data_IF_340903828566
#
_entry.id   IF_340903828566
#
_cell.length_a   1.000
_cell.length_b   1.000
_cell.length_c   1.000
_cell.angle_alpha   90.00
_cell.angle_beta   90.00
_cell.angle_gamma   90.00
#
_symmetry.space_group_name_H-M   'P 1'
#
loop_
_entity.id
_entity.type
_entity.pdbx_description
1 polymer ?
#
# COMPACT_ATOMS: atom_id res chain seq x y z
N UNK A 1 -65.41 20.30 6.51
CA UNK A 1 -64.14 19.69 6.99
C UNK A 1 -63.43 19.22 6.22
N UNK A 2 -62.40 20.19 6.26
CA UNK A 2 -61.37 20.08 5.45
C UNK A 2 -60.53 18.70 6.29
N UNK A 3 -59.98 17.82 5.69
CA UNK A 3 -59.19 16.54 6.13
C UNK A 3 -57.52 17.34 6.37
N UNK A 4 -57.17 17.23 7.62
CA UNK A 4 -55.79 17.46 7.77
C UNK A 4 -54.56 16.98 6.50
N UNK A 5 -53.54 17.97 6.37
CA UNK A 5 -52.66 17.76 5.28
C UNK A 5 -51.89 16.30 5.69
N UNK A 6 -52.36 15.58 5.61
CA UNK A 6 -51.27 14.40 5.88
C UNK A 6 -49.93 14.78 5.37
N UNK A 7 -48.54 14.92 6.67
CA UNK A 7 -47.48 15.25 5.97
C UNK A 7 -46.56 13.89 4.84
N UNK A 8 -46.85 13.83 3.78
CA UNK A 8 -46.32 13.04 3.05
C UNK A 8 -44.80 12.48 3.87
N UNK A 9 -44.81 11.34 4.69
CA UNK A 9 -43.44 11.14 4.77
C UNK A 9 -42.80 10.63 3.73
N UNK A 10 -43.00 10.67 2.81
CA UNK A 10 -42.43 10.44 1.57
C UNK A 10 -41.39 11.11 1.01
N UNK A 11 -40.00 10.09 1.07
CA UNK A 11 -39.21 10.53 -0.16
C UNK A 11 -38.07 11.65 0.15
N UNK A 12 -37.09 11.32 1.31
CA UNK A 12 -36.19 11.19 1.66
C UNK A 12 -35.78 10.16 1.23
N UNK A 13 -36.05 9.55 0.73
CA UNK A 13 -35.61 8.10 0.51
C UNK A 13 -33.75 7.48 0.02
N UNK A 14 -33.21 7.67 0.99
CA UNK A 14 -32.18 6.57 1.31
C UNK A 14 -32.21 5.52 0.57
N UNK A 15 -31.97 5.10 -0.40
CA UNK A 15 -31.96 4.00 -0.87
C UNK A 15 -30.49 3.18 -0.20
N UNK A 16 -31.12 2.61 0.39
CA UNK A 16 -30.04 1.82 1.06
C UNK A 16 -29.15 0.61 0.19
N UNK A 17 -29.48 0.12 -0.77
CA UNK A 17 -29.03 -0.56 -1.24
C UNK A 17 -27.62 0.30 -2.24
N UNK A 18 -28.39 1.31 -2.58
CA UNK A 18 -27.39 2.36 -3.33
C UNK A 18 -26.29 2.95 -2.58
N UNK A 19 -26.63 3.00 -1.13
CA UNK A 19 -25.72 3.37 -0.07
C UNK A 19 -24.78 1.90 0.25
N UNK A 20 -24.94 0.91 0.41
CA UNK A 20 -24.30 0.17 0.25
C UNK A 20 -23.50 -0.39 -1.13
N UNK A 21 -23.59 -0.43 -1.74
CA UNK A 21 -23.01 -0.19 -3.03
C UNK A 21 -21.63 0.31 -3.36
N UNK A 22 -22.06 1.72 -2.73
CA UNK A 22 -21.13 2.85 -2.89
C UNK A 22 -19.92 2.51 -1.76
N UNK A 23 -20.70 2.48 -0.49
CA UNK A 23 -19.53 1.85 0.47
C UNK A 23 -18.62 0.78 0.42
N UNK A 24 -19.40 -0.82 -0.01
CA UNK A 24 -18.98 -1.98 -0.65
C UNK A 24 -17.83 -1.38 -1.33
N UNK A 25 -18.30 -0.58 -2.44
CA UNK A 25 -16.99 -0.25 -3.58
C UNK A 25 -15.58 0.43 -3.18
N UNK A 26 -16.04 1.15 -2.26
CA UNK A 26 -15.30 2.20 -1.57
C UNK A 26 -13.90 1.29 -0.58
N UNK A 27 -14.70 0.35 -0.17
CA UNK A 27 -13.75 -0.51 0.81
C UNK A 27 -12.98 -1.13 -0.19
N UNK A 28 -13.77 -1.79 -0.85
CA UNK A 28 -12.76 -2.81 -1.69
C UNK A 28 -11.77 -2.01 -2.51
N UNK A 29 -12.10 -0.66 -3.18
CA UNK A 29 -11.15 -0.05 -3.37
C UNK A 29 -9.50 0.51 -2.96
N UNK A 30 -10.42 0.92 -1.63
CA UNK A 30 -9.61 0.70 -0.46
C UNK A 30 -8.59 -0.11 0.30
N UNK A 31 -8.91 -1.42 0.40
CA UNK A 31 -8.32 -2.38 0.47
C UNK A 31 -7.64 -3.27 -0.53
N UNK A 32 -7.66 -2.80 -1.83
CA UNK A 32 -6.94 -3.00 -2.79
C UNK A 32 -5.35 -2.29 -2.88
N UNK A 33 -6.06 -1.05 -2.50
CA UNK A 33 -4.82 -0.07 -2.06
C UNK A 33 -4.08 -0.74 -0.83
N UNK A 34 -4.47 -0.90 -0.19
CA UNK A 34 -3.78 -1.57 1.40
C UNK A 34 -2.80 -2.42 1.08
N UNK A 35 -3.45 -3.74 0.23
CA UNK A 35 -3.01 -4.90 -0.37
C UNK A 35 -1.75 -4.66 -1.61
N UNK A 36 -1.83 -3.31 -1.99
CA UNK A 36 -0.66 -3.16 -3.10
C UNK A 36 0.40 -2.55 -2.12
N UNK A 37 0.27 -1.97 -1.33
CA UNK A 37 1.26 -1.23 -0.19
C UNK A 37 1.47 -2.63 0.19
N UNK A 38 1.28 -3.51 1.33
CA UNK A 38 1.61 -4.51 1.61
C UNK A 38 2.58 -5.02 0.51
N UNK A 39 1.87 -5.80 -0.53
CA UNK A 39 2.59 -6.57 -1.48
C UNK A 39 4.26 -5.95 -1.78
N UNK A 40 3.75 -4.53 -1.73
CA UNK A 40 4.92 -3.72 -2.14
C UNK A 40 6.44 -3.45 -1.04
N UNK A 41 5.68 -3.39 0.55
CA UNK A 41 6.79 -3.67 1.71
C UNK A 41 6.91 -5.34 1.81
N UNK A 42 6.59 -6.02 1.19
CA UNK A 42 7.03 -7.60 0.94
C UNK A 42 7.72 -7.48 0.44
N UNK A 43 7.89 -6.95 -0.85
CA UNK A 43 8.97 -6.99 -1.54
C UNK A 43 10.18 -6.09 -1.23
N UNK A 44 10.06 -4.91 -0.78
CA UNK A 44 11.19 -4.41 0.23
C UNK A 44 11.91 -5.38 0.88
N UNK A 45 10.96 -5.86 2.07
CA UNK A 45 11.75 -7.00 2.91
C UNK A 45 12.57 -7.98 2.31
N UNK A 46 11.79 -8.72 0.92
CA UNK A 46 12.91 -9.68 0.61
C UNK A 46 14.03 -9.06 -0.07
N UNK A 47 13.94 -7.64 -0.55
CA UNK A 47 15.31 -7.33 -1.10
C UNK A 47 16.46 -6.87 0.14
N UNK A 48 15.99 -6.47 1.61
CA UNK A 48 16.03 -6.68 2.49
C UNK A 48 17.11 -7.78 3.41
N UNK A 49 15.83 -8.72 3.07
CA UNK A 49 16.62 -10.26 3.61
C UNK A 49 18.06 -10.38 2.28
N UNK A 50 17.31 -10.63 1.50
CA UNK A 50 18.53 -10.61 0.45
C UNK A 50 19.98 -10.44 0.60
N UNK A 51 19.59 -8.80 0.45
CA UNK A 51 21.17 -8.08 0.99
C UNK A 51 21.95 -7.97 1.97
N UNK A 52 20.66 -8.33 3.21
CA UNK A 52 21.52 -8.52 4.60
C UNK A 52 22.44 -9.88 4.57
N UNK A 53 21.75 -11.08 3.92
CA UNK A 53 22.64 -12.54 3.89
C UNK A 53 23.24 -12.43 2.51
N UNK A 54 23.66 -11.79 1.53
CA UNK A 54 24.76 -11.25 1.16
C UNK A 54 26.17 -10.60 2.07
N UNK A 55 25.86 -10.02 2.20
CA UNK A 55 26.79 -8.94 3.64
C UNK A 55 27.19 -10.01 4.58
N UNK A 56 26.43 -11.19 5.30
CA UNK A 56 27.08 -11.98 6.22
C UNK A 56 27.79 -12.97 5.28
N UNK A 57 27.16 -13.43 4.01
CA UNK A 57 27.97 -14.09 3.27
C UNK A 57 29.33 -13.51 2.88
N UNK A 58 29.35 -12.60 2.46
CA UNK A 58 30.78 -11.51 1.85
C UNK A 58 31.81 -11.29 3.45
N UNK A 59 30.91 -11.19 4.32
CA UNK A 59 31.84 -11.06 5.95
C UNK A 59 32.55 -12.40 6.20
N UNK A 60 32.06 -13.69 6.27
CA UNK A 60 32.00 -14.92 6.20
C UNK A 60 33.28 -15.50 5.05
N UNK A 61 32.94 -14.77 3.86
CA UNK A 61 33.89 -15.75 2.61
C UNK A 61 34.86 -14.68 1.92
N UNK A 62 34.85 -13.32 2.98
CA UNK A 62 35.86 -12.34 1.95
C UNK A 62 35.75 -12.14 0.49
N UNK A 63 34.50 -12.43 -0.01
CA UNK A 63 33.67 -12.28 -1.23
C UNK A 63 33.58 -11.18 -1.57
N UNK A 64 34.43 -9.83 -2.20
CA UNK A 64 33.72 -8.61 -2.63
C UNK A 64 32.86 -8.29 -3.32
N UNK A 65 32.35 -9.04 -4.04
CA UNK A 65 31.30 -8.94 -4.89
C UNK A 65 29.94 -9.36 -4.05
N UNK A 66 29.74 -9.93 -3.52
CA UNK A 66 28.36 -10.22 -2.64
C UNK A 66 28.62 -8.75 -1.18
N UNK A 67 30.05 -8.13 -1.26
CA UNK A 67 29.52 -6.93 -0.48
C UNK A 67 28.69 -5.59 -1.75
N UNK A 68 29.50 -5.76 -2.56
CA UNK A 68 28.85 -4.59 -3.32
C UNK A 68 27.11 -5.35 -3.50
N UNK A 69 26.83 -5.98 -4.26
CA UNK A 69 25.87 -6.23 -4.51
C UNK A 69 24.41 -6.18 -2.93
N UNK A 70 25.48 -6.84 -1.83
CA UNK A 70 24.42 -6.96 -0.59
C UNK A 70 23.97 -5.42 -0.09
N UNK A 71 24.79 -4.54 -0.48
CA UNK A 71 25.04 -3.13 0.16
C UNK A 71 23.74 -2.30 -1.39
N UNK A 72 23.75 -2.60 -2.58
CA UNK A 72 22.76 -2.09 -3.41
C UNK A 72 21.82 -2.66 -3.06
N UNK A 73 21.58 -3.65 -2.72
CA UNK A 73 20.03 -4.89 -2.63
C UNK A 73 19.30 -4.30 -1.10
N UNK A 74 20.29 -3.81 -0.18
CA UNK A 74 19.93 -3.28 0.96
C UNK A 74 19.32 -1.62 0.50
N UNK A 75 20.23 -1.14 0.21
CA UNK A 75 20.19 0.28 -0.63
C UNK A 75 18.73 0.57 -1.15
N UNK A 76 18.55 -0.35 -2.13
CA UNK A 76 17.20 -0.83 -3.17
C UNK A 76 15.75 -0.65 -1.98
N UNK A 77 16.14 -1.90 -1.18
CA UNK A 77 14.77 -2.29 -0.26
C UNK A 77 14.22 -1.21 0.44
N UNK A 78 15.31 -0.39 1.59
CA UNK A 78 15.49 0.69 1.97
C UNK A 78 14.51 1.82 1.11
N UNK A 79 15.08 1.97 0.62
CA UNK A 79 14.24 3.15 -0.16
C UNK A 79 13.30 2.60 -0.83
N UNK A 80 12.79 1.56 -1.55
CA UNK A 80 11.28 0.88 -1.65
C UNK A 80 10.55 1.19 -0.75
N UNK A 81 11.31 0.66 0.77
CA UNK A 81 10.30 0.82 1.87
C UNK A 81 9.99 2.36 2.64
N UNK A 82 10.94 2.86 2.11
CA UNK A 82 10.93 4.39 2.36
C UNK A 82 9.63 4.83 1.60
N UNK A 83 9.87 4.73 0.22
CA UNK A 83 8.98 5.72 -0.76
C UNK A 83 7.37 4.88 -0.74
N UNK A 84 7.28 3.26 -0.46
CA UNK A 84 6.20 2.81 -0.21
C UNK A 84 5.41 3.36 0.92
N UNK A 85 6.08 3.68 2.33
CA UNK A 85 4.95 4.49 3.10
C UNK A 85 5.27 5.99 3.21
N UNK A 86 5.61 6.24 1.80
CA UNK A 86 5.44 8.20 1.53
C UNK A 86 6.40 8.75 2.38
N UNK A 87 7.32 8.32 2.92
CA UNK A 87 8.44 8.46 3.53
C UNK A 87 9.47 9.57 2.89
N UNK A 88 9.39 8.95 1.53
CA UNK A 88 10.97 9.74 0.37
C UNK A 88 9.92 9.72 -1.16
N UNK A 89 10.33 10.78 -1.84
CA UNK A 89 9.76 11.11 -3.20
C UNK A 89 9.46 9.68 -3.98
N UNK A 90 8.74 8.74 -4.40
CA UNK A 90 8.97 7.62 -5.50
C UNK A 90 9.77 8.56 -6.94
N UNK A 91 9.98 7.21 -7.18
CA UNK A 91 10.82 7.41 -8.84
C UNK A 91 10.33 8.07 -9.87
N UNK A 92 9.21 8.08 -10.35
CA UNK A 92 7.73 8.66 -11.02
C UNK A 92 7.71 10.22 -10.63
N UNK A 93 8.46 10.76 -9.71
CA UNK A 93 8.57 12.11 -8.74
C UNK A 93 9.85 12.74 -9.20
N UNK A 94 10.46 12.21 -9.84
CA UNK A 94 12.27 12.44 -9.90
C UNK A 94 11.95 12.50 -11.75
N UNK A 95 11.11 12.20 -12.52
CA UNK A 95 11.31 11.98 -13.91
C UNK A 95 10.46 13.16 -14.65
#
# INVERSE_FOLDING_TARGET
MATPPTESTDDTGFDEQALYRVVRSAVEDAILGVLGTLLLLAIAAFFLWLGGAMLVSAAEAGLTLNLGYGIVFLAFGLYLGAATLDLVPPLREWL
#
